data_IF_905216426075
#
_entry.id   IF_905216426075
#
_cell.length_a   1.000
_cell.length_b   1.000
_cell.length_c   1.000
_cell.angle_alpha   90.00
_cell.angle_beta   90.00
_cell.angle_gamma   90.00
#
_symmetry.space_group_name_H-M   'P 1'
#
loop_
_entity.id
_entity.type
_entity.pdbx_description
1 polymer ?
#
# COMPACT_ATOMS: atom_id res chain seq x y z
N UNK A 1 48.62 -11.09 5.50
CA UNK A 1 47.38 -10.34 5.02
C UNK A 1 46.26 -11.28 3.86
N UNK A 2 45.31 -11.63 4.15
CA UNK A 2 44.48 -12.22 3.38
C UNK A 2 43.19 -11.69 3.07
N UNK A 3 42.69 -11.07 1.92
CA UNK A 3 41.70 -10.52 1.50
C UNK A 3 40.23 -11.62 2.16
N UNK A 4 39.36 -11.81 2.85
CA UNK A 4 38.77 -12.49 3.30
C UNK A 4 37.75 -11.79 3.16
N UNK A 5 37.49 -11.87 1.03
CA UNK A 5 36.51 -12.00 0.57
C UNK A 5 35.69 -13.34 -0.34
N UNK A 6 35.51 -13.98 0.95
CA UNK A 6 34.55 -15.32 0.58
C UNK A 6 32.78 -14.76 0.33
N UNK A 7 32.89 -14.53 -0.76
CA UNK A 7 31.44 -15.55 -1.45
C UNK A 7 30.24 -15.37 -0.44
N UNK A 8 29.55 -14.31 -0.41
CA UNK A 8 28.09 -14.23 0.18
C UNK A 8 27.31 -14.58 -1.72
N UNK A 9 26.58 -15.57 -1.40
CA UNK A 9 25.77 -15.89 -2.54
C UNK A 9 24.20 -14.58 -2.63
N UNK A 10 24.43 -14.39 -3.59
CA UNK A 10 23.42 -12.92 -3.73
C UNK A 10 22.29 -13.57 -4.01
N UNK A 11 22.25 -13.90 -3.73
CA UNK A 11 20.40 -15.32 -3.17
C UNK A 11 19.72 -14.19 -3.93
N UNK A 12 18.73 -14.62 -4.99
CA UNK A 12 17.52 -14.78 -5.87
C UNK A 12 16.54 -13.50 -4.79
N UNK A 13 15.92 -12.87 -5.68
CA UNK A 13 14.51 -12.05 -5.22
C UNK A 13 13.51 -13.27 -4.54
N UNK A 14 13.42 -13.13 -3.36
CA UNK A 14 12.78 -14.28 -2.60
C UNK A 14 10.73 -13.74 -2.67
N UNK A 15 10.63 -13.93 -4.32
CA UNK A 15 8.79 -13.48 -4.45
C UNK A 15 8.71 -14.28 -3.37
N UNK A 16 7.40 -13.89 -2.29
CA UNK A 16 6.27 -14.51 -1.73
C UNK A 16 5.35 -13.71 -2.04
N UNK A 17 4.59 -14.45 -3.10
CA UNK A 17 3.23 -13.94 -3.71
C UNK A 17 2.03 -14.36 -2.72
N UNK A 18 1.97 -13.91 -1.53
CA UNK A 18 0.87 -14.16 -0.81
C UNK A 18 -0.39 -13.75 -1.65
N UNK A 19 -1.09 -14.50 -2.41
CA UNK A 19 -2.13 -13.94 -2.91
C UNK A 19 -3.49 -13.71 -2.30
N UNK A 20 -4.10 -12.67 -1.97
CA UNK A 20 -5.00 -12.95 -1.23
C UNK A 20 -6.69 -12.34 -2.05
N UNK A 21 -6.48 -13.60 -3.53
CA UNK A 21 -8.01 -13.27 -3.96
C UNK A 21 -8.07 -11.79 -4.51
N UNK A 22 -7.35 -11.14 -4.26
CA UNK A 22 -7.46 -9.51 -5.41
C UNK A 22 -5.66 -9.16 -5.01
N UNK A 23 -5.26 -9.56 -6.68
CA UNK A 23 -3.73 -9.17 -6.56
C UNK A 23 -3.21 -8.25 -5.70
N UNK A 24 -2.94 -8.23 -5.00
CA UNK A 24 -2.20 -7.22 -3.86
C UNK A 24 -0.99 -8.20 -3.74
N UNK A 25 0.37 -7.63 -4.21
CA UNK A 25 1.92 -8.69 -4.26
C UNK A 25 2.66 -7.57 -3.50
N UNK A 26 3.12 -8.54 -2.63
CA UNK A 26 4.03 -8.32 -1.24
C UNK A 26 5.12 -8.85 -2.42
N UNK A 27 6.18 -7.77 -2.12
CA UNK A 27 7.64 -7.89 -2.86
C UNK A 27 8.71 -7.25 -2.07
N UNK A 28 9.52 -8.03 -1.59
CA UNK A 28 10.67 -7.59 -0.83
C UNK A 28 12.20 -7.34 -1.45
N UNK A 29 12.84 -6.12 -1.27
CA UNK A 29 14.09 -6.04 -2.42
C UNK A 29 14.86 -5.62 -0.91
N UNK A 30 16.49 -5.84 -1.50
CA UNK A 30 17.10 -5.60 -0.80
C UNK A 30 18.16 -4.68 -1.68
N UNK A 31 18.41 -5.03 -2.88
CA UNK A 31 19.16 -4.13 -4.01
C UNK A 31 17.71 -2.80 -4.22
N UNK A 32 18.22 -1.70 -4.31
CA UNK A 32 17.41 -0.63 -5.59
C UNK A 32 17.05 -0.51 -7.19
N UNK A 33 18.41 -1.01 -7.59
CA UNK A 33 17.53 -1.38 -8.74
C UNK A 33 16.27 -1.99 -9.25
N UNK A 34 16.76 -3.41 -8.00
CA UNK A 34 15.61 -3.89 -8.26
C UNK A 34 13.98 -3.93 -8.35
N UNK A 35 14.10 -2.53 -7.13
CA UNK A 35 12.72 -1.96 -6.90
C UNK A 35 12.24 -1.09 -7.52
N UNK A 36 13.15 -0.26 -7.73
CA UNK A 36 13.22 0.37 -9.13
C UNK A 36 12.35 -0.17 -10.05
N UNK A 37 13.09 -1.29 -10.81
CA UNK A 37 12.58 -1.62 -11.99
C UNK A 37 10.88 -2.44 -11.23
N UNK A 38 10.84 -2.78 -10.09
CA UNK A 38 9.59 -3.48 -10.06
C UNK A 38 8.29 -2.09 -9.73
N UNK A 39 8.99 -0.92 -9.45
CA UNK A 39 7.70 0.23 -9.35
C UNK A 39 7.81 0.86 -10.83
N UNK A 40 8.37 0.45 -11.72
CA UNK A 40 8.05 1.20 -13.24
C UNK A 40 7.33 0.31 -13.71
N UNK A 41 7.38 -1.41 -13.27
CA UNK A 41 6.11 -2.59 -13.88
C UNK A 41 4.97 -2.20 -13.51
N UNK A 42 5.13 -1.88 -12.09
CA UNK A 42 4.07 -1.75 -11.17
C UNK A 42 2.88 -0.23 -11.71
N UNK A 43 3.78 0.78 -12.38
CA UNK A 43 3.55 1.93 -13.00
C UNK A 43 2.62 1.45 -13.79
N UNK A 44 3.24 0.92 -14.93
CA UNK A 44 2.58 0.75 -16.44
C UNK A 44 1.49 -0.46 -16.08
N UNK A 45 1.09 -1.31 -14.73
CA UNK A 45 0.40 -1.87 -14.87
C UNK A 45 -1.39 -1.30 -14.13
N UNK A 46 -0.90 0.41 -13.81
CA UNK A 46 -1.87 1.05 -12.92
C UNK A 46 -1.84 0.60 -11.71
N UNK A 47 -1.19 0.11 -11.19
CA UNK A 47 -1.07 -0.53 -9.48
C UNK A 47 -0.84 1.00 -8.91
N UNK A 48 -1.31 1.13 -7.44
CA UNK A 48 -0.94 1.52 -6.59
C UNK A 48 0.24 0.88 -5.44
N UNK A 49 1.40 1.77 -5.41
CA UNK A 49 2.58 1.18 -4.60
C UNK A 49 2.72 1.80 -3.51
N UNK A 50 2.69 0.84 -2.39
CA UNK A 50 2.93 1.33 -0.97
C UNK A 50 4.19 0.82 -0.66
N UNK A 51 5.25 1.67 -0.48
CA UNK A 51 6.63 1.71 0.22
C UNK A 51 6.54 1.58 1.27
N UNK A 52 7.35 0.05 2.11
CA UNK A 52 7.86 0.15 3.51
C UNK A 52 9.52 0.33 3.25
N UNK A 53 10.09 1.44 3.92
CA UNK A 53 11.47 1.19 4.07
C UNK A 53 11.96 1.61 5.91
N UNK A 54 12.89 0.86 6.38
CA UNK A 54 13.45 1.13 7.43
C UNK A 54 14.37 2.47 7.48
N UNK A 55 14.91 2.98 8.31
CA UNK A 55 15.78 4.19 8.07
C UNK A 55 17.19 4.56 7.40
N UNK A 56 17.57 3.01 7.37
CA UNK A 56 18.54 2.83 7.20
C UNK A 56 18.90 2.67 5.51
N UNK A 57 17.81 1.97 4.89
CA UNK A 57 17.49 1.61 3.67
C UNK A 57 16.88 2.64 3.12
N UNK A 58 16.24 3.54 3.63
CA UNK A 58 15.51 5.08 2.50
C UNK A 58 15.96 5.46 2.67
N UNK A 59 17.58 5.48 3.61
CA UNK A 59 18.48 7.06 2.81
C UNK A 59 19.38 6.56 1.72
N UNK A 60 19.31 5.66 1.38
CA UNK A 60 19.46 5.06 -0.54
C UNK A 60 18.59 5.17 -1.24
N UNK A 61 17.07 4.26 -0.53
CA UNK A 61 16.04 4.13 -1.83
C UNK A 61 15.40 5.69 -1.98
N UNK A 62 14.92 6.41 -0.90
CA UNK A 62 14.36 7.40 -1.18
C UNK A 62 14.42 8.24 -1.93
N UNK A 63 15.61 8.77 -1.99
CA UNK A 63 16.23 9.83 -2.98
C UNK A 63 16.43 9.30 -4.29
N UNK A 64 16.31 8.13 -4.87
CA UNK A 64 16.18 7.73 -5.98
C UNK A 64 15.04 7.81 -6.47
N UNK A 65 13.76 7.11 -5.65
CA UNK A 65 12.58 7.24 -5.97
C UNK A 65 11.98 9.01 -6.47
N UNK A 66 12.53 9.62 -5.31
CA UNK A 66 11.93 10.91 -5.27
C UNK A 66 12.12 11.39 -6.54
N UNK A 67 13.87 11.34 -6.91
CA UNK A 67 13.99 11.68 -8.03
C UNK A 67 13.71 10.72 -9.67
N UNK A 68 13.11 9.81 -9.72
CA UNK A 68 12.57 9.31 -10.85
C UNK A 68 11.25 9.43 -10.97
N UNK A 69 10.39 9.51 -9.94
CA UNK A 69 8.83 9.25 -10.00
C UNK A 69 8.20 10.66 -9.00
N UNK A 70 8.69 11.59 -9.10
CA UNK A 70 8.21 12.35 -8.23
C UNK A 70 6.78 12.71 -8.81
N UNK A 71 5.97 12.83 -10.11
CA UNK A 71 5.08 12.77 -10.51
C UNK A 71 3.53 11.90 -9.62
N UNK A 72 4.41 11.04 -9.63
CA UNK A 72 3.51 9.52 -8.71
C UNK A 72 3.49 9.65 -6.94
N UNK A 73 4.57 10.49 -6.68
CA UNK A 73 4.42 10.84 -5.63
C UNK A 73 3.70 11.78 -5.09
N UNK A 74 3.35 13.20 -6.07
CA UNK A 74 2.90 14.06 -5.91
C UNK A 74 1.04 13.68 -5.99
N UNK A 75 1.00 12.92 -7.37
CA UNK A 75 -0.55 12.26 -7.79
C UNK A 75 -1.07 11.01 -6.49
N UNK A 76 -0.04 10.86 -5.45
CA UNK A 76 -0.20 9.93 -4.00
C UNK A 76 -0.11 8.46 -4.75
N UNK A 77 0.04 8.00 -6.17
CA UNK A 77 0.23 6.61 -6.44
C UNK A 77 1.17 5.99 -5.70
N UNK A 78 2.09 6.54 -5.79
CA UNK A 78 3.46 5.78 -4.52
C UNK A 78 3.35 6.48 -2.97
N UNK A 79 3.11 5.92 -2.14
CA UNK A 79 3.12 6.57 -0.54
C UNK A 79 4.68 5.64 -0.03
N UNK A 80 5.34 6.33 0.55
CA UNK A 80 6.76 5.95 1.28
C UNK A 80 6.18 5.59 2.75
N UNK A 81 6.14 5.01 3.52
CA UNK A 81 6.10 4.40 4.95
C UNK A 81 7.62 4.06 4.98
N UNK A 82 8.01 5.19 6.47
CA UNK A 82 9.95 4.84 6.82
C UNK A 82 8.99 4.74 8.58
N UNK A 83 9.33 3.18 8.41
CA UNK A 83 9.65 2.71 10.00
C UNK A 83 10.75 2.93 10.62
N UNK A 84 11.00 4.00 11.83
CA UNK A 84 12.48 4.48 12.23
C UNK A 84 12.02 3.72 13.64
N UNK A 85 13.45 3.02 13.45
CA UNK A 85 13.48 2.17 15.23
C UNK A 85 14.41 3.03 16.21
N UNK A 86 15.06 4.17 15.32
CA UNK A 86 16.33 5.11 16.17
C UNK A 86 15.76 6.26 16.25
N UNK A 87 15.50 7.06 17.05
CA UNK A 87 15.03 8.30 17.39
C UNK A 87 16.28 9.09 17.19
N UNK A 88 17.70 8.41 17.28
CA UNK A 88 19.00 9.56 17.18
C UNK A 88 19.57 9.25 15.98
N UNK A 89 19.15 8.60 15.37
CA UNK A 89 19.70 8.48 13.91
C UNK A 89 19.63 9.78 12.61
N UNK A 90 20.88 9.99 11.87
CA UNK A 90 20.99 11.30 11.14
C UNK A 90 19.33 11.64 10.53
N UNK A 91 18.24 12.58 10.83
CA UNK A 91 17.72 12.37 10.31
C UNK A 91 17.14 13.35 8.50
N UNK A 92 18.63 14.13 8.81
CA UNK A 92 18.92 14.92 7.81
C UNK A 92 18.03 14.61 6.22
N UNK A 93 18.55 13.47 5.92
CA UNK A 93 17.57 13.16 4.89
C UNK A 93 16.17 13.19 4.60
N UNK A 94 15.68 12.87 6.16
CA UNK A 94 14.01 12.34 6.09
C UNK A 94 13.95 14.05 5.97
N UNK A 95 14.16 14.95 6.48
CA UNK A 95 13.79 16.42 6.37
C UNK A 95 13.75 16.64 5.04
N UNK A 96 14.55 16.52 4.00
CA UNK A 96 14.89 16.58 2.59
C UNK A 96 13.64 16.27 2.00
N UNK A 97 12.93 14.90 2.07
CA UNK A 97 11.69 14.63 1.69
C UNK A 97 10.77 14.64 2.44
N UNK A 98 10.65 15.58 2.97
CA UNK A 98 9.48 14.97 4.67
C UNK A 98 7.69 14.90 3.71
N UNK A 99 7.66 16.11 2.88
CA UNK A 99 6.50 15.93 1.83
C UNK A 99 6.20 14.70 1.40
N UNK A 100 6.86 13.79 1.39
CA UNK A 100 6.41 12.49 0.43
C UNK A 100 6.77 11.53 1.60
N UNK A 101 7.14 11.48 2.64
CA UNK A 101 7.19 10.58 3.68
C UNK A 101 6.54 10.50 4.68
N UNK A 102 6.07 9.12 5.20
CA UNK A 102 5.25 8.80 6.38
C UNK A 102 5.83 8.08 7.36
N UNK A 103 6.23 8.46 8.33
CA UNK A 103 7.45 8.26 9.55
C UNK A 103 6.64 7.90 10.78
N UNK A 104 7.08 6.73 10.82
CA UNK A 104 6.23 5.90 12.27
C UNK A 104 7.78 5.43 13.15
N UNK A 105 7.26 5.55 14.79
CA UNK A 105 7.95 5.37 15.39
C UNK A 105 7.74 3.70 15.90
N UNK A 106 6.41 3.37 15.56
CA UNK A 106 6.39 2.18 16.12
C UNK A 106 5.65 1.32 14.99
N UNK A 107 5.78 -0.06 14.88
CA UNK A 107 5.61 -0.70 13.84
C UNK A 107 3.87 -1.04 13.88
N UNK A 108 3.43 -0.92 15.42
CA UNK A 108 1.69 -1.01 14.84
C UNK A 108 0.88 0.22 14.59
N UNK A 109 1.46 1.43 14.59
CA UNK A 109 0.87 2.82 14.23
C UNK A 109 0.98 2.82 12.92
N UNK A 110 2.35 2.24 11.92
CA UNK A 110 2.48 1.98 10.69
C UNK A 110 1.33 1.31 9.83
N UNK A 111 1.33 -0.12 11.16
CA UNK A 111 0.40 -1.13 10.40
C UNK A 111 -1.30 -0.63 10.37
N UNK A 112 -1.46 -0.10 11.07
CA UNK A 112 -2.91 0.34 11.47
C UNK A 112 -2.62 1.70 10.35
N UNK A 113 -2.24 2.75 9.68
CA UNK A 113 -2.11 3.40 8.63
C UNK A 113 -2.18 2.92 7.65
N UNK A 114 -1.38 1.97 7.04
CA UNK A 114 -1.28 1.39 6.10
C UNK A 114 -2.60 0.13 5.72
N UNK A 115 -3.06 -0.35 6.41
CA UNK A 115 -4.69 -1.01 6.88
C UNK A 115 -5.48 -0.01 6.53
N UNK A 116 -5.45 1.25 6.67
CA UNK A 116 -6.40 2.18 6.55
C UNK A 116 -6.03 2.66 4.86
N UNK A 117 -4.78 3.10 4.66
CA UNK A 117 -4.84 3.86 3.53
C UNK A 117 -4.61 2.95 1.95
N UNK A 118 -4.83 1.00 2.48
CA UNK A 118 -5.22 0.22 1.11
C UNK A 118 -6.62 0.44 1.70
N UNK A 119 -7.39 0.32 2.67
CA UNK A 119 -8.47 0.21 2.91
C UNK A 119 -9.70 1.32 1.94
N UNK A 120 -8.98 2.47 2.17
CA UNK A 120 -9.26 3.66 1.03
C UNK A 120 -8.89 3.54 -0.22
N UNK A 121 -8.01 3.06 -1.15
CA UNK A 121 -7.72 2.36 -2.23
C UNK A 121 -8.87 1.23 -2.73
N UNK A 122 -9.18 0.45 -1.91
CA UNK A 122 -10.38 -0.64 -2.24
C UNK A 122 -11.65 0.25 -2.20
N UNK A 123 -11.95 1.17 -1.41
CA UNK A 123 -13.27 1.98 -1.66
C UNK A 123 -13.07 2.77 -2.94
N UNK A 124 -12.18 3.34 -3.44
CA UNK A 124 -11.71 4.20 -4.65
C UNK A 124 -12.14 3.24 -5.88
N UNK A 125 -11.49 1.87 -5.78
CA UNK A 125 -11.50 1.46 -7.08
C UNK A 125 -12.31 0.86 -7.13
N UNK A 126 -13.25 0.52 -5.71
CA UNK A 126 -14.75 0.23 -5.70
C UNK A 126 -15.85 0.79 -6.34
N UNK A 127 -15.55 2.23 -6.15
CA UNK A 127 -16.40 3.21 -6.99
C UNK A 127 -16.41 3.37 -8.10
N UNK A 128 -14.65 3.49 -8.78
CA UNK A 128 -14.53 3.69 -10.14
C UNK A 128 -15.24 2.46 -11.05
N UNK A 129 -15.39 1.08 -10.30
CA UNK A 129 -15.74 -0.53 -11.14
C UNK A 129 -17.51 0.53 -11.33
N UNK A 130 -18.09 1.02 -10.51
CA UNK A 130 -19.51 1.01 -10.36
C UNK A 130 -19.99 2.31 -11.39
N UNK A 131 -19.17 3.15 -11.78
CA UNK A 131 -18.89 4.15 -12.84
C UNK A 131 -19.44 3.18 -14.36
N UNK A 132 -19.08 2.09 -14.79
CA UNK A 132 -19.21 1.41 -16.40
C UNK A 132 -20.75 0.67 -16.14
N UNK A 133 -21.49 0.98 -15.32
CA UNK A 133 -22.60 -0.09 -14.97
C UNK A 133 -22.62 -1.45 -15.36
N UNK A 134 -21.81 -2.24 -15.84
CA UNK A 134 -22.12 -3.68 -16.23
C UNK A 134 -21.66 -4.65 -15.11
N UNK A 135 -22.44 -5.57 -15.01
CA UNK A 135 -22.90 -6.64 -14.08
C UNK A 135 -21.51 -7.30 -13.49
N UNK A 136 -20.47 -7.36 -14.15
CA UNK A 136 -19.52 -8.19 -13.83
C UNK A 136 -18.41 -7.14 -13.10
N UNK A 137 -18.41 -5.74 -12.80
CA UNK A 137 -18.15 -4.91 -12.95
C UNK A 137 -18.89 -4.10 -10.94
N UNK A 138 -19.93 -4.58 -10.79
CA UNK A 138 -21.13 -4.97 -9.74
C UNK A 138 -20.59 -5.49 -8.74
N UNK A 139 -20.33 -6.80 -9.34
CA UNK A 139 -19.79 -8.17 -8.21
C UNK A 139 -18.40 -7.46 -7.75
N UNK A 140 -17.92 -6.69 -8.49
CA UNK A 140 -16.39 -6.55 -8.57
C UNK A 140 -16.09 -5.29 -7.44
N UNK A 141 -16.80 -4.45 -7.82
CA UNK A 141 -16.54 -3.43 -7.02
C UNK A 141 -17.31 -3.92 -5.39
N UNK A 142 -18.34 -4.73 -5.73
CA UNK A 142 -18.62 -5.43 -4.11
C UNK A 142 -17.70 -6.23 -3.02
N UNK A 143 -16.92 -6.95 -4.12
CA UNK A 143 -15.47 -7.93 -4.02
C UNK A 143 -14.46 -6.11 -2.98
N UNK A 144 -14.64 -5.28 -3.72
CA UNK A 144 -13.41 -4.29 -2.99
C UNK A 144 -14.03 -3.60 -1.89
N UNK A 145 -15.22 -3.45 -1.52
CA UNK A 145 -16.00 -2.96 -0.80
C UNK A 145 -15.52 -3.91 0.59
N UNK A 146 -15.75 -5.15 0.29
CA UNK A 146 -15.53 -6.52 1.55
C UNK A 146 -14.35 -6.10 2.20
N UNK A 147 -13.20 -6.11 1.03
CA UNK A 147 -11.48 -6.06 1.24
C UNK A 147 -11.51 -4.82 1.97
N UNK A 148 -11.84 -3.86 1.70
CA UNK A 148 -12.21 -2.36 2.44
C UNK A 148 -12.85 -2.45 4.19
N UNK A 149 -13.89 -2.90 4.21
CA UNK A 149 -14.42 -3.44 5.42
C UNK A 149 -13.87 -4.31 6.20
N UNK A 150 -12.90 -5.41 6.18
CA UNK A 150 -12.01 -6.21 6.57
C UNK A 150 -10.72 -5.48 6.65
N UNK A 151 -10.59 -4.90 5.76
CA UNK A 151 -8.94 -4.21 6.32
C UNK A 151 -8.96 -2.90 7.70
N UNK A 152 -10.19 -2.12 7.15
CA UNK A 152 -10.26 -0.88 8.19
C UNK A 152 -11.37 -1.66 9.58
N UNK A 153 -11.89 -2.67 9.93
CA UNK A 153 -12.17 -3.54 10.67
C UNK A 153 -11.08 -4.10 11.77
N UNK A 154 -9.74 -4.60 11.31
CA UNK A 154 -8.31 -4.52 11.89
C UNK A 154 -8.12 -3.37 11.92
N UNK A 155 -7.34 -2.41 11.45
CA UNK A 155 -7.09 -0.90 12.08
C UNK A 155 -7.50 -0.76 13.00
N UNK A 156 -8.88 -0.58 13.00
CA UNK A 156 -9.81 -0.08 14.46
C UNK A 156 -10.39 -1.10 15.67
N UNK A 157 -9.59 -2.64 15.50
CA UNK A 157 -9.30 -3.12 16.42
C UNK A 157 -7.52 -2.83 16.84
N UNK A 158 -7.16 -2.87 16.21
CA UNK A 158 -5.61 -2.29 16.92
C UNK A 158 -5.59 -0.81 17.19
N UNK A 159 -6.31 0.20 16.68
CA UNK A 159 -6.10 1.74 17.07
C UNK A 159 -7.57 1.51 17.52
N UNK A 160 -8.09 1.47 19.02
CA UNK A 160 -9.17 1.39 19.21
C UNK A 160 -10.10 3.09 19.34
N UNK A 161 -9.41 3.85 19.45
CA UNK A 161 -9.12 5.62 19.61
C UNK A 161 -10.11 6.41 18.29
N UNK A 162 -9.72 5.70 17.34
CA UNK A 162 -10.14 6.79 16.02
C UNK A 162 -11.11 6.22 14.93
N UNK A 163 -11.69 5.01 15.36
CA UNK A 163 -12.55 4.15 14.60
C UNK A 163 -14.36 3.88 14.27
N UNK A 164 -14.98 4.84 13.92
CA UNK A 164 -16.36 4.73 13.62
C UNK A 164 -16.94 5.56 12.40
N UNK A 165 -16.55 6.76 11.88
CA UNK A 165 -16.86 7.31 10.88
C UNK A 165 -16.64 6.47 9.32
N UNK A 166 -15.11 5.70 9.11
CA UNK A 166 -14.96 5.44 7.55
C UNK A 166 -15.87 3.87 7.29
N UNK A 167 -15.88 3.18 8.78
CA UNK A 167 -16.54 1.63 8.87
C UNK A 167 -17.95 2.13 8.15
N UNK A 168 -18.75 3.25 8.67
CA UNK A 168 -20.25 3.31 8.30
C UNK A 168 -20.23 3.58 6.70
N UNK A 169 -19.44 4.28 6.23
CA UNK A 169 -19.88 4.76 4.90
C UNK A 169 -19.51 3.18 4.34
N UNK A 170 -18.39 2.54 4.24
CA UNK A 170 -17.96 1.20 3.67
C UNK A 170 -19.23 0.35 3.46
N UNK A 171 -19.84 0.44 4.37
CA UNK A 171 -20.73 -0.44 5.16
C UNK A 171 -22.57 -0.09 3.79
N UNK A 172 -22.33 1.08 3.76
CA UNK A 172 -23.68 1.88 3.11
C UNK A 172 -23.36 1.40 1.63
N UNK A 173 -21.89 1.54 1.32
CA UNK A 173 -21.49 1.17 -0.05
C UNK A 173 -22.40 -0.51 -0.54
N UNK A 174 -21.69 -1.21 0.61
CA UNK A 174 -21.76 -2.94 0.34
C UNK A 174 -23.53 -2.96 0.60
N UNK A 175 -23.85 -2.26 1.21
CA UNK A 175 -25.71 -2.40 1.51
C UNK A 175 -26.61 -1.83 -0.31
N UNK A 176 -25.53 -0.54 -0.88
CA UNK A 176 -26.31 0.19 -1.53
C UNK A 176 -25.66 -1.34 -3.61
N UNK A 177 -24.72 -1.20 -3.41
CA UNK A 177 -24.43 -2.52 -4.03
C UNK A 177 -25.06 -3.73 -4.01
N UNK A 178 -25.27 -4.51 -3.11
CA UNK A 178 -25.96 -5.48 -2.74
C UNK A 178 -28.09 -5.12 -3.19
N UNK A 179 -28.15 -4.18 -3.22
CA UNK A 179 -29.83 -3.59 -3.74
C UNK A 179 -29.64 -3.53 -4.53
N UNK A 180 -28.50 -3.36 -6.04
CA UNK A 180 -28.26 -3.16 -7.25
C UNK A 180 -28.41 -4.61 -7.94
N UNK A 181 -27.83 -5.44 -6.97
CA UNK A 181 -27.94 -7.28 -7.81
C UNK A 181 -29.10 -7.25 -7.44
N UNK A 182 -29.92 -7.29 -6.35
CA UNK A 182 -30.87 -7.76 -6.10
C UNK A 182 -32.70 -7.42 -6.80
N UNK A 183 -32.26 -5.80 -7.37
CA UNK A 183 -33.11 -5.37 -8.28
C UNK A 183 -33.12 -6.06 -9.78
N UNK A 184 -31.58 -6.47 -10.43
CA UNK A 184 -31.39 -6.72 -11.38
C UNK A 184 -31.82 -8.23 -11.52
N UNK A 185 -31.70 -9.19 -10.66
CA UNK A 185 -31.89 -10.41 -10.66
C UNK A 185 -33.59 -10.78 -10.72
N UNK A 186 -34.48 -9.40 -10.46
CA UNK A 186 -35.81 -9.55 -10.34
C UNK A 186 -36.52 -9.22 -11.97
N UNK A 187 -35.16 -8.44 -12.59
CA UNK A 187 -35.43 -8.01 -14.33
C UNK A 187 -36.22 -9.09 -15.00
#
# INVERSE_FOLDING_TARGET
>A
MVDIYDNIDYGSCQFSTIDFGIASQLAAFTKSASCLNYICESIREDKQIYIIVSDVIGQTFVPQICSEYTAELEDGRIQIYVLQFYEWLDLDWQMEYADYLLTFGHELDLLCRLLRDISHYYVKIGERSLEKDIITNIHQALTYFYWAKILLGRADKLDAHLALKPMRYVNSLINQVDRMIETRDDS
#
